data_IF_428872240440
#
_entry.id   IF_428872240440
#
_cell.length_a   1.000
_cell.length_b   1.000
_cell.length_c   1.000
_cell.angle_alpha   90.00
_cell.angle_beta   90.00
_cell.angle_gamma   90.00
#
_symmetry.space_group_name_H-M   'P 1'
#
loop_
_entity.id
_entity.type
_entity.pdbx_description
1 polymer ?
#
# COMPACT_ATOMS: atom_id res chain seq x y z
N UNK A 1 -14.43 -31.16 3.38
CA UNK A 1 -15.14 -30.24 3.48
C UNK A 1 -14.67 -29.64 2.42
N UNK A 2 -15.22 -29.26 0.91
CA UNK A 2 -15.26 -28.33 0.39
C UNK A 2 -14.68 -27.14 0.21
N UNK A 3 -13.50 -26.67 0.32
CA UNK A 3 -13.01 -25.43 0.51
C UNK A 3 -13.68 -24.54 -0.73
N UNK A 4 -14.62 -23.61 -0.36
CA UNK A 4 -15.22 -22.92 -1.45
C UNK A 4 -13.65 -22.12 -2.06
N UNK A 5 -13.54 -22.14 -3.57
CA UNK A 5 -12.32 -21.47 -4.29
C UNK A 5 -12.61 -20.11 -4.24
N UNK A 6 -12.01 -19.37 -3.00
CA UNK A 6 -12.06 -17.35 -4.04
C UNK A 6 -10.91 -17.23 -5.03
N UNK A 7 -12.19 -16.55 -6.28
CA UNK A 7 -11.22 -16.30 -7.35
C UNK A 7 -11.07 -15.03 -7.21
N UNK A 8 -9.94 -14.71 -7.61
CA UNK A 8 -8.73 -13.58 -7.64
C UNK A 8 -9.59 -13.16 -9.08
N UNK A 9 -10.54 -11.27 -9.06
CA UNK A 9 -11.48 -10.95 -10.05
C UNK A 9 -10.09 -9.60 -10.59
N UNK A 10 -9.38 -9.11 -9.82
CA UNK A 10 -9.01 -7.81 -10.23
C UNK A 10 -8.00 -7.64 -8.97
N UNK A 11 -6.86 -7.18 -10.00
CA UNK A 11 -5.64 -6.29 -8.62
C UNK A 11 -4.72 -5.41 -9.25
N UNK A 12 -4.80 -4.23 -8.90
CA UNK A 12 -4.31 -3.10 -9.08
C UNK A 12 -3.63 -2.25 -8.18
N UNK A 13 -2.84 -1.17 -8.47
CA UNK A 13 -1.90 -0.40 -7.89
C UNK A 13 -3.14 1.09 -8.76
N UNK A 14 -3.38 1.09 -7.47
CA UNK A 14 -4.04 3.08 -6.83
C UNK A 14 -3.25 4.48 -6.40
N UNK A 15 -2.91 5.13 -7.83
CA UNK A 15 -1.97 6.19 -7.25
C UNK A 15 -3.43 7.60 -7.09
N UNK A 16 -2.53 8.33 -6.47
CA UNK A 16 -3.21 9.61 -6.00
C UNK A 16 -3.36 10.26 -6.99
N UNK A 17 -5.15 10.96 -7.18
CA UNK A 17 -5.74 11.34 -8.76
C UNK A 17 -4.76 12.68 -9.05
N UNK A 18 -4.69 13.32 -7.96
CA UNK A 18 -3.89 14.87 -8.33
C UNK A 18 -2.51 14.56 -8.06
N UNK A 19 -1.30 15.63 -8.91
CA UNK A 19 0.10 15.76 -8.51
C UNK A 19 -0.18 16.45 -6.74
N UNK A 20 0.39 15.98 -5.56
CA UNK A 20 0.43 16.14 -4.60
C UNK A 20 1.64 17.57 -4.49
N UNK A 21 1.19 18.67 -3.77
CA UNK A 21 2.10 19.72 -3.46
C UNK A 21 3.52 19.27 -3.09
N UNK A 22 4.60 20.03 -3.26
CA UNK A 22 6.07 19.89 -2.83
C UNK A 22 6.31 19.21 -1.46
N UNK A 23 5.40 19.63 -0.64
CA UNK A 23 5.30 19.75 0.65
C UNK A 23 5.05 18.20 1.47
N UNK A 24 4.19 17.63 0.59
CA UNK A 24 3.89 16.15 0.70
C UNK A 24 4.64 15.35 -0.20
N UNK A 25 5.60 16.00 -0.71
CA UNK A 25 6.81 15.28 -1.25
C UNK A 25 7.58 15.18 -0.55
N UNK A 26 7.82 15.52 0.64
CA UNK A 26 8.93 15.40 2.01
C UNK A 26 8.82 13.57 2.39
N UNK A 27 9.41 13.25 3.50
CA UNK A 27 9.96 12.39 3.98
C UNK A 27 9.15 12.48 5.21
N UNK A 28 7.97 11.53 5.93
CA UNK A 28 7.07 11.76 6.55
C UNK A 28 8.06 10.96 7.83
N UNK A 29 8.10 11.57 8.94
CA UNK A 29 9.42 10.66 10.28
C UNK A 29 8.18 10.01 11.17
N UNK A 30 8.57 8.89 11.96
CA UNK A 30 7.61 8.36 12.36
C UNK A 30 8.13 9.21 14.43
N UNK A 31 7.44 9.27 14.93
CA UNK A 31 7.74 9.91 16.49
C UNK A 31 7.85 8.60 17.09
N UNK A 32 8.81 8.20 18.08
CA UNK A 32 9.11 6.88 18.57
C UNK A 32 7.97 6.32 18.98
N UNK A 33 6.99 6.88 19.72
CA UNK A 33 5.23 6.49 20.20
C UNK A 33 5.02 5.83 18.34
N UNK A 34 4.88 5.96 17.30
CA UNK A 34 4.45 5.40 16.16
C UNK A 34 5.26 4.37 16.12
N UNK A 35 6.36 4.14 15.77
CA UNK A 35 7.57 3.34 15.74
C UNK A 35 7.11 1.73 16.50
N UNK A 36 6.62 2.13 18.08
CA UNK A 36 6.62 1.00 18.79
C UNK A 36 4.99 0.27 17.94
N UNK A 37 4.08 1.22 17.11
CA UNK A 37 2.98 0.24 16.92
C UNK A 37 3.34 -0.16 15.23
N UNK A 38 4.79 -0.08 14.76
CA UNK A 38 5.22 -1.06 13.75
C UNK A 38 5.08 -2.24 13.48
N UNK A 39 5.22 -3.02 14.94
CA UNK A 39 5.08 -4.29 15.06
C UNK A 39 3.62 -5.11 15.70
N UNK A 40 2.52 -4.09 15.36
CA UNK A 40 1.53 -4.37 15.47
C UNK A 40 0.89 -5.12 14.08
N UNK A 41 0.37 -6.39 13.95
CA UNK A 41 0.01 -7.14 12.97
C UNK A 41 -1.08 -6.33 12.07
N UNK A 42 -0.85 -6.48 10.71
CA UNK A 42 -1.62 -5.91 9.52
C UNK A 42 -3.29 -6.13 10.37
N UNK A 43 -3.86 -5.14 10.11
CA UNK A 43 -5.34 -4.84 10.60
C UNK A 43 -6.23 -5.45 9.15
N UNK A 44 -6.55 -6.36 9.08
CA UNK A 44 -7.41 -7.10 8.21
C UNK A 44 -8.88 -7.08 8.69
N UNK A 45 -9.77 -5.52 7.89
CA UNK A 45 -10.77 -5.08 7.81
C UNK A 45 -11.81 -5.47 6.78
N UNK A 46 -12.70 -6.51 6.90
CA UNK A 46 -13.98 -6.63 6.03
C UNK A 46 -14.67 -5.62 6.00
N UNK A 47 -15.80 -5.40 4.81
CA UNK A 47 -16.88 -4.50 5.12
C UNK A 47 -18.07 -5.64 4.26
N UNK A 48 -19.04 -5.85 5.01
CA UNK A 48 -20.41 -6.73 4.50
C UNK A 48 -21.03 -5.63 3.66
N UNK A 49 -21.49 -5.37 2.58
CA UNK A 49 -22.99 -5.04 1.71
C UNK A 49 -24.06 -5.67 1.47
N UNK A 50 -25.47 -5.17 1.46
CA UNK A 50 -26.26 -6.25 1.21
C UNK A 50 -26.41 -6.25 0.16
N UNK A 51 -26.72 -7.65 -0.45
CA UNK A 51 -26.94 -7.72 -2.11
C UNK A 51 -27.88 -6.78 -2.10
N UNK A 52 -28.03 -6.81 -3.80
CA UNK A 52 -28.52 -5.92 -4.80
C UNK A 52 -29.61 -6.29 -4.56
N UNK A 53 -31.11 -5.56 -4.71
CA UNK A 53 -32.31 -6.59 -4.97
C UNK A 53 -32.42 -7.19 -6.09
N UNK A 54 -31.83 -7.03 -7.30
CA UNK A 54 -31.80 -7.65 -8.65
C UNK A 54 -30.20 -8.10 -9.79
N UNK A 55 -29.99 -8.95 -10.13
CA UNK A 55 -29.13 -8.73 -11.02
C UNK A 55 -28.74 -7.63 -11.59
N UNK A 56 -29.46 -6.92 -12.48
CA UNK A 56 -29.48 -5.89 -13.52
C UNK A 56 -29.05 -4.62 -12.80
N UNK A 57 -29.21 -4.40 -10.89
CA UNK A 57 -28.83 -3.32 -10.47
C UNK A 57 -27.70 -3.05 -9.86
N UNK A 58 -26.53 -4.49 -10.61
CA UNK A 58 -25.17 -4.22 -9.78
C UNK A 58 -24.43 -4.61 -10.93
N UNK A 59 -23.24 -3.59 -11.70
CA UNK A 59 -22.25 -4.45 -12.20
C UNK A 59 -20.87 -4.19 -11.71
N UNK A 60 -20.39 -5.25 -11.63
CA UNK A 60 -19.36 -5.48 -10.67
C UNK A 60 -18.02 -4.56 -11.32
N UNK A 61 -17.86 -4.18 -12.83
CA UNK A 61 -17.00 -3.22 -13.48
C UNK A 61 -16.83 -1.68 -12.99
N UNK A 62 -18.71 -1.49 -12.82
CA UNK A 62 -18.85 -0.46 -12.44
C UNK A 62 -18.77 0.36 -11.29
N UNK A 63 -18.76 -0.84 -10.23
CA UNK A 63 -18.64 -0.90 -8.87
C UNK A 63 -16.82 -0.76 -8.23
N UNK A 64 -15.90 -1.74 -9.83
CA UNK A 64 -14.63 -1.23 -9.01
C UNK A 64 -13.87 0.21 -9.70
N UNK A 65 -14.52 0.15 -10.78
CA UNK A 65 -14.02 1.79 -11.12
C UNK A 65 -14.59 3.28 -10.39
N UNK A 66 -15.73 2.72 -10.11
CA UNK A 66 -15.98 3.99 -8.40
C UNK A 66 -15.35 3.42 -7.69
N UNK A 67 -14.89 2.26 -7.48
CA UNK A 67 -14.03 2.37 -5.72
C UNK A 67 -12.40 2.51 -6.48
N UNK A 68 -11.88 2.22 -7.38
CA UNK A 68 -10.36 2.61 -7.65
C UNK A 68 -10.55 4.39 -8.32
N UNK A 69 -11.64 5.18 -8.61
CA UNK A 69 -11.54 6.18 -8.41
C UNK A 69 -11.64 7.50 -7.09
N UNK A 70 -12.76 6.57 -6.77
CA UNK A 70 -12.99 7.33 -4.83
C UNK A 70 -11.94 7.28 -4.17
N UNK A 71 -11.24 5.71 -4.80
CA UNK A 71 -9.92 5.59 -3.73
C UNK A 71 -8.70 6.37 -3.97
N UNK A 72 -8.46 6.39 -5.41
CA UNK A 72 -7.39 7.68 -5.98
C UNK A 72 -7.64 8.94 -5.22
N UNK A 73 -8.89 9.61 -5.42
CA UNK A 73 -9.11 10.93 -5.21
C UNK A 73 -8.94 11.12 -3.61
N UNK A 74 -9.56 10.04 -2.76
CA UNK A 74 -9.10 9.97 -1.16
C UNK A 74 -7.59 9.94 -1.14
N UNK A 75 -6.81 9.33 -1.70
CA UNK A 75 -5.38 9.12 -1.49
C UNK A 75 -4.87 10.63 -1.72
N UNK A 76 -5.23 11.30 -2.22
CA UNK A 76 -5.10 12.85 -2.66
C UNK A 76 -4.69 13.51 -1.30
N UNK A 77 -5.40 13.21 -0.59
CA UNK A 77 -5.70 13.89 0.97
C UNK A 77 -5.08 13.05 1.74
N UNK A 78 -5.29 11.85 1.80
CA UNK A 78 -4.36 10.60 2.66
C UNK A 78 -3.20 10.20 2.43
N UNK A 79 -2.15 10.98 1.54
CA UNK A 79 -1.01 10.26 0.92
C UNK A 79 -0.28 9.31 1.55
N UNK A 80 0.48 9.53 2.90
CA UNK A 80 0.67 8.20 4.11
C UNK A 80 0.54 7.35 3.56
N UNK A 81 -1.05 7.27 3.20
CA UNK A 81 -1.43 5.82 2.53
C UNK A 81 -0.92 4.84 1.33
N UNK A 82 -0.59 5.91 0.17
CA UNK A 82 0.04 5.66 -0.82
C UNK A 82 1.29 5.82 -0.31
N UNK A 83 1.97 5.45 0.63
CA UNK A 83 3.44 5.67 0.97
C UNK A 83 4.73 4.61 1.07
N UNK A 84 5.15 4.61 1.35
CA UNK A 84 6.25 3.33 1.16
C UNK A 84 7.06 3.45 2.72
N UNK A 85 6.84 2.53 3.68
CA UNK A 85 8.15 2.44 4.81
C UNK A 85 9.33 2.39 4.33
N UNK A 86 10.19 3.32 4.35
CA UNK A 86 11.89 2.98 4.02
C UNK A 86 12.86 3.00 5.44
N UNK A 87 13.56 1.83 5.50
CA UNK A 87 14.28 1.88 6.53
C UNK A 87 15.51 2.29 5.67
N UNK A 88 16.37 3.37 6.73
CA UNK A 88 17.70 3.50 6.27
C UNK A 88 18.61 3.65 7.15
N UNK A 89 20.05 2.94 6.88
CA UNK A 89 20.82 2.52 8.14
C UNK A 89 21.88 3.82 8.22
N UNK A 90 22.38 4.51 9.04
CA UNK A 90 23.37 5.11 9.56
C UNK A 90 24.23 4.55 10.09
N UNK A 91 25.61 5.12 9.49
CA UNK A 91 27.01 4.49 10.26
C UNK A 91 27.55 5.25 11.20
N UNK A 92 27.41 6.83 11.49
CA UNK A 92 28.12 7.37 12.28
C UNK A 92 27.09 8.55 13.20
N UNK A 93 26.60 8.24 14.33
CA UNK A 93 26.45 7.19 15.04
C UNK A 93 25.79 5.88 14.20
N UNK A 94 25.99 4.63 14.74
CA UNK A 94 25.38 3.28 13.78
C UNK A 94 23.43 3.39 14.33
N UNK A 95 22.62 3.55 13.94
CA UNK A 95 20.90 3.93 13.93
C UNK A 95 20.42 3.47 12.66
N UNK A 96 19.18 3.04 12.93
CA UNK A 96 18.30 3.20 12.03
C UNK A 96 17.26 4.01 11.85
N UNK A 97 17.29 4.82 10.79
CA UNK A 97 15.86 5.55 10.70
C UNK A 97 14.67 5.15 9.87
N UNK A 98 13.50 5.14 10.01
CA UNK A 98 12.43 4.35 9.71
C UNK A 98 11.51 5.75 9.53
N UNK A 99 10.84 5.99 8.22
CA UNK A 99 10.22 6.87 7.56
C UNK A 99 9.37 6.42 6.45
N UNK A 100 8.35 7.21 5.83
CA UNK A 100 7.70 7.41 4.60
C UNK A 100 7.99 7.95 3.65
N UNK A 101 8.10 7.20 1.97
CA UNK A 101 8.90 7.46 1.29
C UNK A 101 7.73 7.33 -0.22
N UNK A 102 7.33 8.66 -0.73
CA UNK A 102 7.16 8.62 -1.70
C UNK A 102 7.78 9.02 -3.17
N UNK A 103 9.01 8.86 -2.80
CA UNK A 103 9.79 8.86 -3.93
C UNK A 103 9.78 7.51 -4.22
N UNK A 104 9.04 7.66 -5.67
CA UNK A 104 9.31 5.80 -6.60
C UNK A 104 10.43 5.87 -7.33
N UNK A 105 11.28 4.71 -7.35
CA UNK A 105 11.48 4.03 -7.70
C UNK A 105 10.22 2.93 -7.53
N UNK A 106 9.55 2.25 -8.66
CA UNK A 106 8.88 1.34 -8.54
C UNK A 106 10.39 -0.11 -8.97
N UNK A 107 11.18 0.07 -8.20
CA UNK A 107 12.54 -1.51 -8.06
C UNK A 107 11.79 -2.39 -7.96
N UNK A 108 11.34 -3.08 -9.63
CA UNK A 108 10.95 -3.93 -10.12
C UNK A 108 11.52 -5.07 -9.16
N UNK A 109 10.68 -5.45 -8.38
CA UNK A 109 11.71 -7.04 -7.14
C UNK A 109 11.51 -7.68 -8.39
N UNK A 110 12.54 -7.67 -9.38
CA UNK A 110 12.64 -9.36 -9.84
C UNK A 110 13.03 -10.62 -9.24
N UNK A 111 12.35 -11.50 -8.86
CA UNK A 111 12.10 -12.67 -8.02
C UNK A 111 13.56 -13.21 -9.14
N UNK A 112 14.79 -13.27 -8.87
CA UNK A 112 15.30 -14.06 -9.66
C UNK A 112 15.29 -15.60 -9.01
N UNK A 113 14.44 -16.51 -10.15
CA UNK A 113 14.69 -17.79 -9.49
C UNK A 113 16.55 -18.10 -9.23
N UNK A 114 16.37 -19.11 -8.19
CA UNK A 114 17.97 -19.90 -8.23
C UNK A 114 19.17 -18.84 -7.69
N UNK A 115 19.45 -19.47 -6.88
CA UNK A 115 21.00 -19.50 -6.49
C UNK A 115 21.21 -18.39 -5.57
N UNK A 116 21.49 -19.03 -4.46
CA UNK A 116 22.40 -18.79 -3.04
C UNK A 116 23.34 -17.53 -3.01
N UNK A 117 22.84 -16.72 -1.28
CA UNK A 117 23.25 -16.61 -0.84
C UNK A 117 23.68 -14.62 -1.73
N UNK A 118 23.84 -13.63 -0.52
CA UNK A 118 23.89 -11.98 -0.18
C UNK A 118 22.68 -11.82 -0.61
N UNK A 119 21.79 -11.00 0.34
CA UNK A 119 21.39 -10.00 0.73
C UNK A 119 22.09 -8.69 0.72
N UNK A 120 22.28 -7.86 -0.34
CA UNK A 120 23.38 -6.48 -0.36
C UNK A 120 22.08 -5.41 -0.01
N UNK A 121 21.53 -5.19 0.73
CA UNK A 121 20.74 -3.80 0.51
C UNK A 121 21.32 -2.57 0.30
N UNK A 122 21.09 -2.05 -0.79
CA UNK A 122 21.69 -0.50 -1.86
C UNK A 122 20.32 0.27 -1.55
#
# INVERSE_FOLDING_TARGET
>A
MSSTLVNLISECFIKPLDELSPEAKQPIHFTPFELAWLNFKYSQRGLLFRKPPSPDCFSITTFLNHLQHSLSATLTHFYPLASRFVTRKQENPPSYVIYLSRKLPWRQVYLCQGGSHSIRRT
#
